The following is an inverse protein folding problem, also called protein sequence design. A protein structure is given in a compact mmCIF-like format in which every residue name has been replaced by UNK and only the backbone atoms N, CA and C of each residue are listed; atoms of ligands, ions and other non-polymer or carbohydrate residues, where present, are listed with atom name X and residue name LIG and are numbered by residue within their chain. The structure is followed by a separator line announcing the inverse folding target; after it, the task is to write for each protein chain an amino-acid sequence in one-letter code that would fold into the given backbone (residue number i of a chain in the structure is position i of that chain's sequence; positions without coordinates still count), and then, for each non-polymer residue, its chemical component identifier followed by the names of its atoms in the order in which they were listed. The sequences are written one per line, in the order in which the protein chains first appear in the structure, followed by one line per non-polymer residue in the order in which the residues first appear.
data_IF_363645129816
#
_entry.id   IF_363645129816
#
_cell.length_a   1.000
_cell.length_b   1.000
_cell.length_c   1.000
_cell.angle_alpha   90.00
_cell.angle_beta   90.00
_cell.angle_gamma   90.00
#
_symmetry.space_group_name_H-M   'P 1'
#
loop_
_entity.id
_entity.type
_entity.pdbx_description
1 polymer ?
#
# COMPACT_ATOMS: atom_id res chain seq x y z
N UNK A 1 -29.11 45.30 -9.67
CA UNK A 1 -29.49 43.82 -10.60
C UNK A 1 -28.98 42.48 -10.24
N UNK A 2 -29.46 41.78 -9.38
CA UNK A 2 -28.89 40.32 -9.66
C UNK A 2 -28.74 39.65 -10.35
N UNK A 3 -27.45 38.96 -11.00
CA UNK A 3 -27.21 38.79 -11.98
C UNK A 3 -27.84 36.86 -12.02
N UNK A 4 -28.77 36.64 -13.44
CA UNK A 4 -29.17 35.35 -13.92
C UNK A 4 -27.71 34.78 -14.05
N UNK A 5 -27.79 33.10 -13.33
CA UNK A 5 -27.00 32.45 -13.62
C UNK A 5 -27.26 32.17 -15.04
N UNK A 6 -26.09 32.19 -16.04
CA UNK A 6 -26.14 31.74 -17.44
C UNK A 6 -26.21 29.90 -17.39
N UNK A 7 -27.14 29.26 -17.32
CA UNK A 7 -27.29 27.77 -17.33
C UNK A 7 -26.75 27.50 -19.34
N UNK A 8 -26.18 27.15 -19.12
CA UNK A 8 -25.25 26.49 -21.06
C UNK A 8 -25.66 25.09 -21.11
N UNK A 9 -26.27 24.74 -21.39
CA UNK A 9 -26.49 22.78 -21.97
C UNK A 9 -25.71 22.22 -22.92
N UNK A 10 -24.79 21.26 -21.95
CA UNK A 10 -23.85 20.88 -22.66
C UNK A 10 -23.89 19.38 -23.46
N UNK A 11 -24.09 18.44 -24.32
CA UNK A 11 -24.54 17.46 -24.66
C UNK A 11 -23.30 16.55 -25.03
N UNK A 12 -23.43 15.52 -23.78
CA UNK A 12 -22.64 14.82 -23.50
C UNK A 12 -22.74 13.44 -23.90
N UNK A 13 -22.18 12.69 -24.79
CA UNK A 13 -22.17 11.04 -24.92
C UNK A 13 -21.81 10.05 -24.16
N UNK A 14 -21.83 8.98 -23.19
CA UNK A 14 -21.49 8.35 -22.32
C UNK A 14 -22.07 6.61 -22.87
N UNK A 15 -20.91 6.03 -22.80
CA UNK A 15 -21.02 4.37 -22.48
C UNK A 15 -22.23 3.88 -21.97
N UNK A 16 -23.28 3.02 -22.58
CA UNK A 16 -24.50 2.88 -22.30
C UNK A 16 -24.50 1.73 -20.38
N UNK A 17 -23.26 0.91 -20.44
CA UNK A 17 -22.67 0.72 -18.77
C UNK A 17 -22.59 2.26 -17.85
N UNK A 18 -21.85 2.90 -18.49
CA UNK A 18 -21.82 4.06 -17.30
C UNK A 18 -23.27 4.90 -16.72
N UNK A 19 -24.40 5.19 -17.99
CA UNK A 19 -25.18 5.49 -17.75
C UNK A 19 -26.55 4.55 -16.77
N UNK A 20 -26.77 3.28 -16.96
CA UNK A 20 -26.88 2.58 -16.37
C UNK A 20 -26.25 2.21 -14.86
N UNK A 21 -24.79 2.45 -14.43
CA UNK A 21 -24.34 2.59 -13.38
C UNK A 21 -24.68 3.43 -12.51
N UNK A 22 -25.05 4.89 -13.23
CA UNK A 22 -25.20 6.36 -12.39
C UNK A 22 -26.52 6.53 -12.56
N UNK A 23 -27.60 5.69 -13.39
CA UNK A 23 -29.08 5.76 -12.84
C UNK A 23 -29.53 4.89 -11.27
N UNK A 24 -28.54 3.75 -11.26
CA UNK A 24 -28.53 3.19 -10.15
C UNK A 24 -28.06 3.61 -8.97
N UNK A 25 -27.32 4.29 -8.95
CA UNK A 25 -26.45 5.21 -7.54
C UNK A 25 -27.13 6.02 -7.69
N UNK A 26 -28.08 7.15 -8.53
CA UNK A 26 -28.88 7.98 -8.47
C UNK A 26 -30.35 7.63 -7.90
N UNK A 27 -30.38 6.36 -7.77
CA UNK A 27 -31.64 5.80 -7.18
C UNK A 27 -31.37 5.17 -5.73
N UNK A 28 -30.27 4.75 -5.51
CA UNK A 28 -30.04 4.85 -4.26
C UNK A 28 -29.50 5.95 -3.45
N UNK A 29 -29.32 6.91 -3.91
CA UNK A 29 -28.91 8.16 -3.23
C UNK A 29 -29.97 9.57 -3.08
N UNK A 30 -31.10 8.55 -3.67
CA UNK A 30 -32.40 9.64 -3.84
C UNK A 30 -32.18 11.09 -4.65
N UNK A 31 -31.52 11.37 -5.67
CA UNK A 31 -31.31 12.05 -6.76
C UNK A 31 -31.12 12.16 -8.05
N UNK A 32 -31.74 12.68 -8.77
CA UNK A 32 -31.46 12.63 -10.25
C UNK A 32 -30.33 12.30 -11.03
N UNK A 33 -30.23 11.45 -11.45
CA UNK A 33 -28.59 11.24 -12.75
C UNK A 33 -28.20 13.04 -13.02
N UNK A 34 -28.51 14.00 -13.75
CA UNK A 34 -28.34 14.52 -13.94
C UNK A 34 -27.13 15.58 -12.56
N UNK A 35 -28.24 15.72 -11.88
CA UNK A 35 -27.55 16.31 -10.33
C UNK A 35 -26.37 15.50 -10.16
N UNK A 36 -26.65 14.10 -10.58
CA UNK A 36 -25.50 13.03 -9.76
C UNK A 36 -24.01 13.41 -10.63
N UNK A 37 -24.36 13.85 -11.87
CA UNK A 37 -23.62 13.71 -13.04
C UNK A 37 -22.77 15.07 -12.81
N UNK A 38 -23.85 16.10 -12.84
CA UNK A 38 -23.16 17.34 -12.68
C UNK A 38 -22.53 17.56 -11.04
N UNK A 39 -22.80 16.92 -9.98
CA UNK A 39 -21.83 16.45 -8.86
C UNK A 39 -20.79 15.85 -9.21
N UNK A 40 -19.95 14.61 -10.05
CA UNK A 40 -19.54 13.85 -10.45
C UNK A 40 -18.13 14.58 -11.32
N UNK A 41 -19.06 15.85 -12.46
CA UNK A 41 -18.22 16.71 -12.98
C UNK A 41 -17.73 17.86 -12.32
N UNK A 42 -18.58 18.04 -11.66
CA UNK A 42 -18.40 19.51 -10.75
C UNK A 42 -16.62 18.79 -9.61
N UNK A 43 -17.06 17.57 -8.95
CA UNK A 43 -16.35 16.98 -8.00
C UNK A 43 -14.72 16.91 -9.17
N UNK A 44 -15.10 16.42 -9.85
CA UNK A 44 -13.61 15.85 -11.40
C UNK A 44 -13.29 17.11 -12.34
N UNK A 45 -13.99 18.20 -11.81
CA UNK A 45 -13.03 19.46 -12.38
C UNK A 45 -13.40 20.47 -11.29
N UNK A 46 -13.59 20.19 -10.01
CA UNK A 46 -13.02 20.86 -8.65
C UNK A 46 -11.58 20.79 -8.04
N UNK A 47 -11.54 19.37 -8.81
CA UNK A 47 -10.25 18.97 -8.70
C UNK A 47 -9.49 19.90 -9.36
N UNK A 48 -8.03 20.68 -8.95
CA UNK A 48 -7.16 21.86 -9.58
C UNK A 48 -6.84 21.19 -10.66
N UNK A 49 -7.09 21.68 -11.79
CA UNK A 49 -6.13 20.57 -13.21
C UNK A 49 -4.94 20.69 -12.92
N UNK A 50 -4.41 19.32 -12.75
CA UNK A 50 -2.95 19.10 -12.45
C UNK A 50 -2.04 20.04 -13.25
N UNK A 51 -1.40 20.65 -12.21
CA UNK A 51 0.25 21.74 -12.99
C UNK A 51 0.41 20.72 -13.96
N UNK A 52 1.24 21.04 -14.96
CA UNK A 52 2.10 20.36 -15.98
C UNK A 52 2.85 20.02 -15.33
N UNK A 53 3.25 19.62 -13.99
CA UNK A 53 4.38 19.03 -12.75
C UNK A 53 3.58 17.45 -12.77
N UNK A 54 2.56 17.04 -12.20
CA UNK A 54 1.85 15.76 -12.44
C UNK A 54 2.20 15.01 -13.41
N UNK A 55 1.05 15.49 -14.38
CA UNK A 55 0.98 15.13 -15.75
C UNK A 55 2.35 14.28 -16.47
N UNK A 56 3.74 15.46 -15.96
CA UNK A 56 4.70 15.20 -16.39
C UNK A 56 5.18 13.55 -15.44
N UNK A 57 5.23 14.02 -14.41
CA UNK A 57 5.16 12.53 -13.70
C UNK A 57 4.20 11.20 -13.93
N UNK A 58 3.21 11.42 -14.49
CA UNK A 58 2.24 10.53 -14.88
C UNK A 58 2.60 9.91 -16.45
N UNK A 59 3.05 10.64 -16.69
CA UNK A 59 3.92 10.38 -18.18
C UNK A 59 5.19 9.66 -18.72
N UNK A 60 6.01 9.75 -17.38
CA UNK A 60 6.95 8.61 -17.32
C UNK A 60 7.58 8.17 -15.64
N UNK A 61 6.59 7.22 -15.44
CA UNK A 61 6.43 6.95 -14.09
C UNK A 61 7.56 6.08 -13.72
N UNK A 62 8.57 5.76 -14.47
CA UNK A 62 9.67 4.83 -14.42
C UNK A 62 10.77 5.94 -14.06
N UNK A 63 10.95 7.12 -14.51
CA UNK A 63 11.92 8.19 -14.48
C UNK A 63 11.20 9.02 -12.86
N UNK A 64 9.98 8.91 -12.84
CA UNK A 64 9.65 9.44 -11.40
C UNK A 64 9.57 8.84 -10.31
N UNK A 65 9.63 7.03 -10.50
CA UNK A 65 10.29 6.37 -9.35
C UNK A 65 11.87 6.09 -8.87
N UNK A 66 12.92 6.75 -10.18
CA UNK A 66 14.11 6.59 -9.59
C UNK A 66 14.25 7.63 -9.21
N UNK A 67 13.82 8.85 -9.28
CA UNK A 67 13.84 10.19 -8.56
C UNK A 67 13.66 10.38 -7.31
N UNK A 68 11.74 9.67 -7.44
CA UNK A 68 11.27 9.10 -5.52
C UNK A 68 12.76 8.29 -4.92
N UNK A 69 13.09 7.49 -5.44
CA UNK A 69 13.87 6.46 -4.83
C UNK A 69 15.41 7.00 -4.56
N UNK A 70 15.74 8.01 -5.32
CA UNK A 70 17.43 8.58 -4.64
C UNK A 70 16.95 9.57 -3.86
N UNK A 71 15.69 10.68 -3.84
CA UNK A 71 15.50 11.29 -3.04
C UNK A 71 14.96 10.57 -1.33
N UNK A 72 13.96 9.79 -1.35
CA UNK A 72 13.28 9.28 -0.07
C UNK A 72 14.34 7.93 0.42
N UNK A 73 14.47 6.91 -0.71
CA UNK A 73 15.05 5.91 -0.36
C UNK A 73 16.68 6.00 -0.12
N UNK A 74 17.14 6.92 -0.86
CA UNK A 74 18.92 6.71 -0.72
C UNK A 74 18.84 7.94 -0.04
N UNK A 75 18.25 8.95 0.49
CA UNK A 75 18.35 10.22 0.91
C UNK A 75 19.16 11.00 0.32
N UNK A 76 20.09 10.99 -1.07
CA UNK A 76 20.63 11.63 -2.13
C UNK A 76 19.66 13.20 -2.19
N UNK A 77 19.57 13.73 -1.34
CA UNK A 77 19.28 15.14 -1.83
C UNK A 77 20.35 16.21 -1.82
N UNK A 78 20.23 15.91 -3.14
CA UNK A 78 21.24 17.27 -3.97
C UNK A 78 21.17 18.53 -3.83
N UNK A 79 20.78 19.08 -2.80
CA UNK A 79 20.56 20.64 -2.94
C UNK A 79 18.73 20.49 -3.42
N UNK A 80 17.81 19.48 -3.54
CA UNK A 80 16.69 19.64 -4.14
C UNK A 80 15.80 19.48 -2.64
N UNK A 81 14.27 20.45 -3.10
CA UNK A 81 13.88 20.71 -1.88
C UNK A 81 12.62 19.65 -1.28
N UNK A 82 12.50 19.01 -0.40
CA UNK A 82 11.53 18.64 0.09
C UNK A 82 10.29 18.15 -1.20
N UNK A 83 10.14 16.86 -0.86
CA UNK A 83 9.21 16.37 -2.12
C UNK A 83 7.89 17.21 -2.20
N UNK A 84 7.84 17.47 -3.59
CA UNK A 84 6.63 18.38 -4.48
C UNK A 84 5.40 17.87 -3.86
N UNK A 85 4.52 19.01 -3.82
CA UNK A 85 2.32 19.05 -3.94
C UNK A 85 2.27 17.44 -5.20
N UNK A 86 3.09 17.60 -6.39
CA UNK A 86 3.05 16.82 -7.66
C UNK A 86 2.98 15.22 -6.88
N UNK A 87 4.51 15.11 -6.61
CA UNK A 87 5.31 13.94 -6.13
C UNK A 87 4.57 13.66 -5.19
N UNK A 88 4.01 14.04 -4.02
CA UNK A 88 2.85 13.80 -2.91
C UNK A 88 1.48 13.16 -3.31
N UNK A 89 1.30 13.85 -4.56
CA UNK A 89 -0.08 13.55 -4.95
C UNK A 89 -0.02 12.32 -5.72
N UNK A 90 0.89 12.18 -6.75
CA UNK A 90 1.44 11.18 -7.47
C UNK A 90 1.57 9.51 -6.00
N UNK A 91 2.56 10.10 -5.56
CA UNK A 91 2.67 8.62 -4.07
C UNK A 91 1.46 8.39 -3.92
N UNK A 92 0.58 9.40 -3.58
CA UNK A 92 -0.82 8.85 -2.85
C UNK A 92 -1.64 8.32 -3.65
N UNK A 93 -1.54 8.74 -4.73
CA UNK A 93 -2.41 8.27 -5.94
C UNK A 93 -2.32 6.99 -5.91
N UNK A 94 -0.68 6.42 -6.36
CA UNK A 94 -0.53 5.18 -6.64
C UNK A 94 -0.66 4.34 -5.36
N UNK A 95 -0.24 4.73 -4.07
CA UNK A 95 -0.32 4.26 -2.83
C UNK A 95 -2.45 3.50 -2.54
N UNK A 96 -2.95 4.34 -3.14
CA UNK A 96 -4.88 4.18 -3.50
C UNK A 96 -4.66 2.97 -3.88
N UNK A 97 -4.05 2.95 -5.58
CA UNK A 97 -4.23 2.26 -6.30
C UNK A 97 -3.60 0.73 -6.33
N UNK A 98 -2.91 0.55 -5.26
CA UNK A 98 -1.93 -0.38 -4.87
C UNK A 98 -3.13 -1.11 -3.94
N UNK A 99 -4.04 -0.93 -3.76
CA UNK A 99 -5.17 -1.81 -2.68
C UNK A 99 -5.95 -2.32 -4.01
N UNK A 100 -6.14 -1.59 -5.05
CA UNK A 100 -7.30 -2.55 -5.91
C UNK A 100 -6.17 -3.07 -7.23
N UNK A 101 -5.12 -3.21 -7.28
CA UNK A 101 -4.12 -4.36 -7.69
C UNK A 101 -3.44 -5.36 -7.09
N UNK A 102 -3.70 -5.35 -5.47
CA UNK A 102 -3.77 -6.59 -5.14
C UNK A 102 -4.47 -7.79 -4.68
N UNK A 103 -5.32 -8.00 -5.79
CA UNK A 103 -6.56 -9.01 -5.62
C UNK A 103 -6.01 -9.67 -4.65
N UNK A 104 -7.00 -9.65 -3.68
CA UNK A 104 -7.00 -10.92 -2.42
C UNK A 104 -6.07 -10.77 -1.60
N UNK A 105 -5.09 -10.45 -2.15
CA UNK A 105 -3.88 -9.53 -0.73
C UNK A 105 -4.74 -8.89 0.63
N UNK A 106 -4.15 -9.77 2.00
CA UNK A 106 -4.53 -8.40 2.85
C UNK A 106 -3.78 -6.97 2.60
N UNK A 107 -4.36 -6.04 3.33
CA UNK A 107 -3.19 -4.71 3.27
C UNK A 107 -2.60 -4.85 4.71
N UNK A 108 -1.55 -4.83 5.15
CA UNK A 108 -0.39 -4.69 6.24
C UNK A 108 -1.00 -3.43 6.79
N UNK A 109 -1.68 -3.73 8.01
CA UNK A 109 -1.51 -2.57 8.86
C UNK A 109 -0.59 -1.30 8.87
N UNK A 110 0.99 -1.50 8.81
CA UNK A 110 1.56 -0.69 8.98
C UNK A 110 1.77 0.70 7.52
N UNK A 111 1.40 0.05 6.58
CA UNK A 111 1.54 1.16 5.68
C UNK A 111 0.22 1.88 5.20
N UNK A 112 -0.82 1.14 5.37
CA UNK A 112 -1.96 1.83 6.23
C UNK A 112 -2.32 2.59 7.33
N UNK A 113 -2.06 2.43 8.36
CA UNK A 113 -1.79 3.19 9.52
C UNK A 113 -0.92 4.34 9.48
N UNK A 114 -0.16 4.27 8.56
CA UNK A 114 0.65 5.50 8.26
C UNK A 114 0.38 6.41 7.06
N UNK A 115 -1.09 5.68 6.32
CA UNK A 115 -1.44 6.46 6.02
C UNK A 115 -2.90 7.37 6.38
N UNK A 116 -3.15 6.72 7.30
CA UNK A 116 -4.14 7.00 8.13
C UNK A 116 -3.65 8.03 9.24
N UNK A 117 -2.26 8.12 9.44
CA UNK A 117 -1.92 9.02 10.35
C UNK A 117 -1.49 10.18 9.64
N UNK A 118 -1.51 10.02 8.34
CA UNK A 118 -1.24 11.60 7.46
C UNK A 118 -2.98 11.93 7.04
N UNK A 119 -3.66 11.19 7.32
CA UNK A 119 -4.99 11.63 6.89
C UNK A 119 -5.44 12.41 8.04
N UNK A 120 -4.93 11.85 9.12
CA UNK A 120 -4.96 12.54 10.64
C UNK A 120 -4.83 13.49 11.12
N UNK A 121 -3.28 13.79 10.39
CA UNK A 121 -2.58 15.22 10.62
C UNK A 121 -2.67 16.24 9.35
N UNK A 122 -3.62 16.06 8.64
CA UNK A 122 -4.07 16.77 7.63
C UNK A 122 -5.27 16.98 8.05
N UNK A 123 -5.96 16.42 8.86
CA UNK A 123 -7.67 17.03 9.29
C UNK A 123 -7.58 17.86 10.19
N UNK A 124 -6.14 17.27 11.27
CA UNK A 124 -6.12 18.62 12.36
C UNK A 124 -5.62 19.75 11.86
N UNK A 125 -4.51 19.41 10.77
CA UNK A 125 -4.46 20.74 10.41
C UNK A 125 -5.13 21.81 10.02
N UNK A 126 -6.41 21.12 8.97
CA UNK A 126 -7.66 22.17 8.64
C UNK A 126 -8.32 22.40 9.73
N UNK A 127 -8.47 21.42 11.21
CA UNK A 127 -9.21 22.17 12.08
C UNK A 127 -8.62 23.58 12.30
N UNK A 128 -7.82 23.14 13.27
CA UNK A 128 -6.41 24.35 13.46
C UNK A 128 -6.34 25.36 12.88
N UNK A 129 -6.39 25.48 11.70
CA UNK A 129 -6.49 26.78 10.94
C UNK A 129 -7.74 27.31 9.97
N UNK A 130 -8.59 26.90 10.43
CA UNK A 130 -10.10 27.24 10.17
C UNK A 130 -10.69 27.47 8.93
N UNK A 131 -10.02 25.83 8.23
CA UNK A 131 -10.18 25.88 6.63
C UNK A 131 -11.63 24.61 6.61
N UNK A 132 -12.24 25.03 5.54
CA UNK A 132 -12.94 24.01 5.16
C UNK A 132 -13.11 22.60 5.16
N UNK A 133 -13.47 21.93 6.00
CA UNK A 133 -13.46 20.53 6.05
C UNK A 133 -14.31 19.70 4.95
N UNK A 134 -14.79 18.88 4.68
CA UNK A 134 -15.59 18.13 3.61
C UNK A 134 -16.34 17.00 4.68
N UNK A 135 -17.26 17.99 5.41
CA UNK A 135 -17.53 16.98 6.79
C UNK A 135 -18.35 16.07 6.15
N UNK A 136 -19.30 16.34 5.10
CA UNK A 136 -19.93 14.80 4.87
C UNK A 136 -19.39 13.69 4.24
N UNK A 137 -18.57 13.94 3.31
CA UNK A 137 -17.30 12.89 2.60
C UNK A 137 -16.51 12.32 3.84
N UNK A 138 -15.92 12.93 4.36
CA UNK A 138 -15.18 12.13 6.24
C UNK A 138 -16.14 11.18 6.71
N UNK A 139 -17.02 12.22 7.37
CA UNK A 139 -18.26 11.17 8.00
C UNK A 139 -18.78 10.02 7.40
N UNK A 140 -19.39 10.04 6.21
CA UNK A 140 -19.40 9.11 4.93
C UNK A 140 -18.68 8.07 5.38
N UNK A 141 -17.11 8.23 5.45
CA UNK A 141 -15.71 7.23 5.15
C UNK A 141 -15.66 6.47 6.16
N UNK A 142 -14.93 7.69 7.35
CA UNK A 142 -14.85 6.86 8.53
C UNK A 142 -16.19 6.98 9.78
N UNK A 143 -17.18 7.14 9.21
CA UNK A 143 -18.06 6.79 10.14
C UNK A 143 -18.62 8.20 11.30
N UNK A 144 -17.78 9.01 11.47
CA UNK A 144 -17.96 9.95 12.27
C UNK A 144 -19.48 10.37 12.42
N UNK A 145 -19.53 11.09 13.46
CA UNK A 145 -21.23 11.45 13.84
C UNK A 145 -21.01 13.13 13.88
N UNK A 146 -20.30 13.30 14.82
CA UNK A 146 -20.34 15.22 15.19
C UNK A 146 -19.11 15.58 14.60
N UNK A 147 -18.66 16.60 14.90
CA UNK A 147 -17.50 17.49 14.59
C UNK A 147 -16.42 17.75 15.85
N UNK A 148 -16.59 16.39 16.23
CA UNK A 148 -15.20 16.30 17.02
C UNK A 148 -14.57 15.27 16.87
N UNK A 149 -13.36 15.58 15.16
CA UNK A 149 -13.06 15.10 14.27
C UNK A 149 -12.01 14.16 15.32
N UNK A 150 -11.31 14.77 15.93
CA UNK A 150 -9.89 14.03 16.23
C UNK A 150 -9.84 12.95 17.09
N UNK A 151 -11.09 12.95 18.07
CA UNK A 151 -11.63 11.79 19.07
C UNK A 151 -12.18 11.25 18.18
N UNK A 152 -12.98 11.27 17.14
CA UNK A 152 -13.65 10.66 16.66
C UNK A 152 -13.09 9.71 15.72
N UNK A 153 -12.18 10.29 14.77
CA UNK A 153 -11.11 9.52 14.13
C UNK A 153 -10.39 8.21 15.06
N UNK A 154 -9.46 8.97 16.30
CA UNK A 154 -8.46 8.35 16.85
C UNK A 154 -9.85 7.08 17.40
N UNK A 155 -11.23 7.15 17.81
CA UNK A 155 -11.81 6.12 18.34
C UNK A 155 -12.40 5.34 17.21
N UNK A 156 -12.60 5.93 15.56
CA UNK A 156 -12.48 4.80 14.34
C UNK A 156 -11.67 3.80 14.40
N UNK A 157 -9.83 4.57 14.42
CA UNK A 157 -8.80 3.66 14.08
C UNK A 157 -8.30 3.18 15.25
N UNK A 158 -8.76 3.11 16.29
CA UNK A 158 -8.82 2.54 17.33
C UNK A 158 -9.70 1.12 17.30
N UNK A 159 -11.04 1.08 16.63
CA UNK A 159 -11.83 0.70 16.35
C UNK A 159 -11.75 -0.25 15.16
N UNK A 160 -11.00 0.14 14.30
CA UNK A 160 -10.53 -0.51 12.67
C UNK A 160 -10.16 -2.61 13.34
N UNK A 161 -10.69 -3.08 12.37
CA UNK A 161 -10.50 -4.29 12.38
C UNK A 161 -9.38 -4.70 11.67
N UNK A 162 -7.99 -5.63 12.62
CA UNK A 162 -6.63 -6.12 12.06
C UNK A 162 -6.62 -6.64 10.71
N UNK A 163 -7.58 -7.51 9.97
CA UNK A 163 -7.73 -7.64 8.91
C UNK A 163 -8.76 -6.62 8.01
N UNK A 164 -7.77 -5.89 7.09
CA UNK A 164 -8.30 -4.80 6.17
C UNK A 164 -8.12 -5.32 4.68
N UNK A 165 -9.07 -5.25 3.64
CA UNK A 165 -9.45 -6.22 2.87
C UNK A 165 -9.07 -5.16 2.27
N UNK A 166 -9.03 -5.29 0.65
CA UNK A 166 -8.06 -4.39 -0.33
C UNK A 166 -9.44 -3.70 -0.33
N UNK A 167 -10.98 -3.59 -0.46
CA UNK A 167 -11.96 -2.74 -0.86
C UNK A 167 -12.09 -1.54 -0.05
N UNK A 168 -11.90 -2.47 0.95
CA UNK A 168 -11.97 -1.08 2.33
C UNK A 168 -10.70 -0.28 2.46
N UNK A 169 -9.58 -1.24 2.39
CA UNK A 169 -8.26 -0.61 2.44
C UNK A 169 -8.38 1.14 1.66
N UNK A 170 -8.75 0.81 0.25
CA UNK A 170 -9.09 1.78 -0.87
C UNK A 170 -9.94 2.76 -0.87
N UNK A 171 -11.16 2.59 0.28
CA UNK A 171 -12.36 3.47 0.41
C UNK A 171 -12.12 4.20 1.60
N UNK A 172 -10.79 4.02 2.69
CA UNK A 172 -10.76 4.64 3.74
C UNK A 172 -9.58 5.60 3.23
N UNK A 173 -8.62 5.42 1.74
CA UNK A 173 -7.77 6.63 1.54
C UNK A 173 -8.02 7.37 0.28
N UNK A 174 -9.93 7.17 0.15
CA UNK A 174 -10.16 8.08 -1.16
C UNK A 174 -10.16 9.39 -0.31
N UNK A 175 -10.02 10.07 0.90
CA UNK A 175 -10.15 11.45 1.27
C UNK A 175 -8.42 11.89 0.62
N UNK A 176 -7.43 11.10 0.78
CA UNK A 176 -6.01 11.31 0.50
C UNK A 176 -5.85 11.61 -1.00
N UNK A 177 -6.56 11.37 -2.19
CA UNK A 177 -6.64 11.59 -3.47
C UNK A 177 -7.63 12.45 -4.07
N UNK A 178 -8.78 12.67 -2.99
CA UNK A 178 -10.08 13.52 -3.36
C UNK A 178 -9.63 14.87 -3.16
N UNK A 179 -10.01 16.17 -3.84
CA UNK A 179 -10.06 17.24 -3.33
C UNK A 179 -10.48 17.69 -1.87
N UNK A 180 -10.72 16.31 -0.70
CA UNK A 180 -10.68 16.86 0.82
C UNK A 180 -9.87 17.16 1.52
N UNK A 181 -8.35 17.10 0.82
CA UNK A 181 -7.44 17.63 1.35
C UNK A 181 -6.47 18.97 0.26
N UNK A 182 -7.04 19.72 0.16
CA UNK A 182 -6.23 20.56 -0.95
C UNK A 182 -4.83 21.23 -0.99
N UNK A 183 -4.18 20.52 -0.64
CA UNK A 183 -2.23 20.77 -1.00
C UNK A 183 -2.11 21.94 -1.16
N UNK A 184 -2.56 22.83 -2.28
CA UNK A 184 -2.20 23.49 -2.58
C UNK A 184 -2.78 25.22 -1.74
N UNK A 185 -3.88 24.94 -0.42
CA UNK A 185 -3.74 25.14 0.44
C UNK A 185 -3.25 25.24 1.58
N UNK A 186 -2.32 24.36 1.73
CA UNK A 186 -1.64 24.34 3.27
C UNK A 186 0.23 24.63 2.52
N UNK A 187 0.87 25.06 3.67
CA UNK A 187 1.71 25.71 3.81
C UNK A 187 3.04 24.42 3.49
N UNK A 188 3.97 24.62 2.56
CA UNK A 188 5.56 23.66 2.19
C UNK A 188 5.52 22.96 3.52
N UNK A 189 5.93 24.04 4.88
CA UNK A 189 6.83 23.55 5.98
C UNK A 189 5.69 22.50 6.67
N UNK A 190 4.61 22.81 6.75
CA UNK A 190 3.15 21.96 7.25
C UNK A 190 3.35 20.67 6.78
N UNK A 191 3.30 20.56 5.58
CA UNK A 191 3.36 19.49 4.20
C UNK A 191 4.41 18.67 4.35
N UNK A 192 5.96 19.35 4.79
CA UNK A 192 6.62 18.65 5.11
C UNK A 192 6.80 18.05 6.60
N UNK A 193 6.05 18.88 7.65
CA UNK A 193 6.24 17.98 8.92
C UNK A 193 5.05 16.73 9.01
N UNK A 194 4.18 16.72 7.81
CA UNK A 194 2.96 15.91 8.04
C UNK A 194 3.20 14.68 7.32
N UNK A 195 4.14 14.91 5.96
CA UNK A 195 4.90 14.06 5.01
C UNK A 195 6.22 13.61 5.31
N UNK A 196 6.61 13.46 6.62
CA UNK A 196 8.03 13.16 7.13
C UNK A 196 8.81 11.94 6.50
N UNK A 197 10.29 12.00 6.18
CA UNK A 197 10.88 11.25 5.32
C UNK A 197 10.40 9.67 5.68
N UNK A 198 10.63 9.06 7.16
CA UNK A 198 10.52 7.97 7.84
C UNK A 198 8.96 7.68 6.94
N UNK A 199 7.76 8.48 7.08
CA UNK A 199 6.64 8.04 6.79
C UNK A 199 6.12 7.88 5.04
N UNK A 200 7.11 8.39 3.93
CA UNK A 200 7.29 8.60 2.76
C UNK A 200 8.26 6.74 2.31
N UNK A 201 9.10 6.75 3.09
CA UNK A 201 9.57 5.32 3.28
C UNK A 201 8.56 4.28 3.40
N UNK A 202 8.23 4.36 4.37
CA UNK A 202 6.84 3.18 4.67
C UNK A 202 5.78 3.35 3.79
N UNK A 203 5.33 4.53 3.09
CA UNK A 203 4.32 4.33 2.02
C UNK A 203 5.03 4.03 0.59
N UNK A 204 6.42 3.98 0.41
CA UNK A 204 6.42 3.97 -1.01
C UNK A 204 6.84 2.48 -1.53
N UNK A 205 6.66 1.30 -0.72
CA UNK A 205 6.59 0.22 -1.61
C UNK A 205 4.72 0.29 -1.59
N UNK A 206 4.10 0.14 -1.57
CA UNK A 206 2.65 0.90 -1.93
C UNK A 206 2.48 1.20 -3.01
N UNK A 207 3.36 2.35 -3.06
CA UNK A 207 3.49 3.41 -4.25
C UNK A 207 3.55 2.12 -5.81
N UNK A 208 5.11 1.41 -5.71
CA UNK A 208 5.73 0.20 -6.56
C UNK A 208 4.46 -0.41 -6.99
N UNK A 209 3.62 -0.95 -6.04
CA UNK A 209 2.37 -2.15 -6.13
C UNK A 209 1.29 -1.30 -6.86
N UNK A 210 0.99 -0.50 -6.59
CA UNK A 210 0.19 0.39 -7.59
C UNK A 210 0.64 1.00 -8.93
N UNK A 211 2.02 0.93 -9.09
CA UNK A 211 2.22 1.04 -10.67
C UNK A 211 2.42 -0.31 -11.46
N UNK A 212 1.68 -1.61 -10.81
CA UNK A 212 2.38 -2.36 -11.46
C UNK A 212 3.58 -2.77 -11.31
N UNK A 213 4.25 -2.59 -9.88
CA UNK A 213 5.65 -2.63 -10.95
C UNK A 213 6.46 -3.73 -10.86
N UNK A 214 6.87 -4.10 -12.06
CA UNK A 214 7.50 -5.32 -12.24
C UNK A 214 9.25 -5.78 -11.74
N UNK A 215 8.87 -7.21 -11.61
CA UNK A 215 10.45 -7.67 -11.17
C UNK A 215 11.65 -7.27 -12.52
N UNK A 216 11.32 -7.13 -13.34
CA UNK A 216 12.15 -6.65 -14.57
C UNK A 216 12.52 -5.11 -13.99
N UNK A 217 11.87 -3.89 -14.09
CA UNK A 217 11.60 -2.93 -13.43
C UNK A 217 12.59 -2.41 -12.34
N UNK A 218 12.22 -3.11 -11.16
CA UNK A 218 12.82 -3.40 -9.46
C UNK A 218 14.13 -4.07 -10.22
N UNK A 219 14.81 -4.79 -10.89
CA UNK A 219 16.22 -5.23 -11.46
C UNK A 219 17.04 -3.93 -12.21
N UNK A 220 16.29 -3.63 -12.97
CA UNK A 220 17.19 -2.00 -13.64
C UNK A 220 17.28 -1.05 -12.79
N UNK A 221 16.06 -0.97 -11.93
CA UNK A 221 16.39 0.56 -10.81
C UNK A 221 17.40 0.07 -10.13
N UNK A 222 17.54 -1.11 -10.05
CA UNK A 222 18.75 -1.31 -8.94
C UNK A 222 20.27 -1.71 -9.69
N UNK A 223 20.32 -2.15 -10.31
CA UNK A 223 21.52 -1.66 -11.09
C UNK A 223 21.63 -0.22 -11.51
N UNK A 224 20.66 0.76 -11.98
CA UNK A 224 20.97 1.75 -12.17
C UNK A 224 21.73 2.85 -10.51
N UNK A 225 20.58 2.26 -9.79
CA UNK A 225 20.82 3.22 -8.67
C UNK A 225 21.67 2.84 -7.48
N UNK A 226 21.88 1.41 -7.74
CA UNK A 226 23.20 0.50 -6.84
C UNK A 226 22.59 0.49 -5.15
N UNK A 227 21.44 0.32 -4.79
CA UNK A 227 21.39 0.44 -3.20
C UNK A 227 21.77 -0.82 -2.76
N UNK A 228 22.42 -0.38 -1.35
CA UNK A 228 22.98 -0.92 -0.43
C UNK A 228 22.42 -2.10 -0.01
N UNK A 229 21.59 -3.42 -0.04
CA UNK A 229 20.62 -4.22 0.48
C UNK A 229 22.02 -5.57 0.73
N UNK A 230 21.62 -5.70 1.66
CA UNK A 230 22.70 -6.67 2.32
C UNK A 230 22.29 -8.14 2.08
N UNK A 231 23.17 -8.94 1.37
CA UNK A 231 23.16 -10.39 1.19
C UNK A 231 23.42 -10.70 2.40
N UNK A 232 21.91 -12.22 2.66
CA UNK A 232 21.49 -12.13 3.75
C UNK A 232 21.07 -14.02 3.24
N UNK A 233 21.01 -14.64 4.21
CA UNK A 233 20.62 -16.39 4.11
C UNK A 233 19.81 -16.80 5.32
N UNK A 234 18.92 -17.13 5.41
CA UNK A 234 18.06 -18.08 6.74
C UNK A 234 17.69 -19.05 6.03
N UNK A 235 17.45 -19.64 7.19
CA UNK A 235 17.27 -21.28 7.50
C UNK A 235 16.34 -21.06 8.15
N UNK A 236 14.85 -21.70 8.13
CA UNK A 236 13.60 -22.15 9.02
C UNK A 236 13.35 -23.12 8.73
N UNK A 237 13.12 -24.63 9.50
CA UNK A 237 12.14 -25.29 9.63
C UNK A 237 11.46 -25.83 10.72
N UNK A 238 10.55 -26.61 10.34
CA UNK A 238 9.24 -26.87 10.86
C UNK A 238 8.82 -27.71 10.83
N UNK A 239 8.85 -28.97 11.79
CA UNK A 239 8.76 -30.07 11.11
C UNK A 239 9.63 -31.32 10.40
N UNK A 240 9.07 -31.36 8.92
CA UNK A 240 9.68 -32.19 7.80
C UNK A 240 10.33 -30.99 6.57
N UNK A 241 9.50 -29.77 7.07
CA UNK A 241 9.34 -28.22 6.53
C UNK A 241 10.78 -27.56 6.32
N UNK A 242 11.46 -27.51 5.25
CA UNK A 242 12.85 -26.23 5.32
C UNK A 242 12.14 -25.44 4.17
N UNK A 243 12.41 -23.94 5.28
CA UNK A 243 12.24 -22.77 3.93
C UNK A 243 13.69 -22.22 3.86
N UNK A 244 13.95 -22.17 2.93
CA UNK A 244 15.37 -21.29 3.21
C UNK A 244 15.17 -19.96 1.86
N UNK A 245 15.55 -18.67 3.38
CA UNK A 245 15.69 -17.33 2.57
C UNK A 245 17.03 -16.85 2.17
N UNK A 246 17.26 -16.83 0.72
CA UNK A 246 18.49 -16.46 0.30
C UNK A 246 18.02 -14.88 -0.85
N UNK A 247 18.78 -13.85 -0.17
CA UNK A 247 19.03 -12.83 -0.43
C UNK A 247 20.55 -12.69 -1.22
N UNK A 248 20.59 -12.93 -2.41
CA UNK A 248 21.57 -11.90 -3.26
C UNK A 248 21.90 -10.64 -2.69
N UNK A 249 23.14 -9.66 -2.73
CA UNK A 249 23.21 -8.56 -1.85
C UNK A 249 24.39 -8.07 -1.83
N UNK A 250 25.01 -6.70 -1.43
CA UNK A 250 26.05 -6.44 -0.75
C UNK A 250 26.70 -7.34 0.47
N UNK A 251 27.67 -8.01 0.33
CA UNK A 251 28.36 -8.89 1.40
C UNK A 251 28.68 -7.44 2.41
N UNK A 252 28.43 -8.29 4.05
CA UNK A 252 28.60 -7.84 4.97
C UNK A 252 30.52 -7.49 4.91
N UNK A 253 30.74 -6.17 5.00
CA UNK A 253 32.30 -6.14 4.91
C UNK A 253 32.67 -6.23 3.66
N UNK A 254 32.20 -6.01 2.53
CA UNK A 254 32.56 -5.89 1.41
C UNK A 254 33.55 -4.74 1.14
N UNK A 255 34.78 -4.41 0.26
CA UNK A 255 35.53 -3.62 0.28
C UNK A 255 35.08 -2.14 -0.67
N UNK A 256 35.14 -0.88 -0.34
CA UNK A 256 34.57 -0.02 -1.61
C UNK A 256 35.28 -0.49 -2.72
N UNK A 257 34.58 -0.17 -3.65
CA UNK A 257 34.87 -0.82 -5.05
C UNK A 257 34.36 -2.52 -5.35
N UNK A 258 33.73 -3.24 -4.40
CA UNK A 258 33.45 -4.44 -4.55
C UNK A 258 32.39 -4.45 -6.15
N UNK A 259 32.80 -5.33 -6.56
CA UNK A 259 31.62 -5.67 -7.73
C UNK A 259 29.89 -5.67 -7.33
N UNK A 260 29.27 -4.81 -8.16
CA UNK A 260 27.48 -4.43 -7.53
C UNK A 260 26.74 -5.75 -7.70
N UNK A 261 26.59 -7.02 -6.62
CA UNK A 261 25.61 -7.78 -6.81
C UNK A 261 24.38 -7.35 -6.70
N UNK A 262 23.29 -7.30 -7.33
CA UNK A 262 22.27 -7.06 -7.89
C UNK A 262 21.25 -7.43 -6.98
N UNK A 263 20.62 -6.73 -5.80
CA UNK A 263 19.66 -7.66 -5.12
C UNK A 263 18.34 -8.35 -5.60
N UNK A 264 18.49 -9.45 -4.82
CA UNK A 264 17.60 -10.60 -5.47
C UNK A 264 17.08 -11.41 -4.59
N UNK A 265 15.59 -11.54 -4.00
CA UNK A 265 15.45 -12.51 -3.25
C UNK A 265 14.97 -14.41 -4.07
N UNK A 266 15.52 -15.41 -3.29
CA UNK A 266 15.28 -16.80 -3.78
C UNK A 266 15.01 -17.67 -2.82
N UNK A 267 13.21 -17.74 -2.68
CA UNK A 267 12.94 -18.53 -1.34
C UNK A 267 12.75 -20.71 -1.93
N UNK A 268 13.62 -20.64 -1.16
CA UNK A 268 13.06 -22.71 -1.72
C UNK A 268 12.68 -23.45 -0.34
N UNK A 269 11.19 -23.81 -0.53
CA UNK A 269 10.37 -24.28 -0.21
C UNK A 269 11.12 -26.13 -0.11
N UNK A 270 11.30 -26.95 0.67
CA UNK A 270 11.48 -28.21 1.03
C UNK A 270 10.78 -29.04 1.75
N UNK A 271 10.53 -29.77 1.48
CA UNK A 271 9.78 -31.25 2.26
C UNK A 271 10.05 -32.60 1.63
N UNK A 272 9.42 -33.45 2.30
CA UNK A 272 10.29 -34.41 2.01
C UNK A 272 10.32 -35.15 0.71
N UNK A 273 9.32 -35.11 -0.49
CA UNK A 273 9.19 -35.51 -1.60
C UNK A 273 9.06 -34.29 -2.76
N UNK A 274 9.74 -33.20 -2.59
CA UNK A 274 9.42 -31.70 -2.85
C UNK A 274 10.48 -30.47 -2.59
N UNK A 275 10.71 -29.97 -3.65
CA UNK A 275 11.54 -28.67 -3.67
C UNK A 275 11.28 -27.83 -4.58
N UNK A 276 10.57 -26.62 -4.47
CA UNK A 276 9.77 -25.71 -5.22
C UNK A 276 10.78 -24.05 -4.79
N UNK A 277 10.88 -23.47 -5.97
CA UNK A 277 11.27 -22.45 -6.01
C UNK A 277 10.60 -21.49 -5.98
N UNK A 278 10.92 -20.26 -5.49
CA UNK A 278 9.84 -19.12 -5.32
C UNK A 278 10.39 -17.60 -5.25
N UNK A 279 10.46 -16.47 -5.72
CA UNK A 279 10.43 -15.35 -5.39
C UNK A 279 10.10 -14.23 -4.37
N UNK A 280 10.08 -13.02 -4.76
CA UNK A 280 9.50 -12.28 -3.93
C UNK A 280 7.80 -12.03 -3.59
N UNK A 281 7.54 -12.16 -4.90
CA UNK A 281 5.85 -12.31 -5.13
C UNK A 281 5.54 -13.08 -3.80
N UNK A 282 6.11 -14.13 -3.83
CA UNK A 282 5.31 -15.53 -2.89
C UNK A 282 5.71 -15.11 -1.78
N UNK A 283 7.03 -14.76 -1.12
CA UNK A 283 7.57 -14.51 0.25
C UNK A 283 6.72 -13.61 0.54
N UNK A 284 6.60 -12.14 0.01
CA UNK A 284 6.67 -11.19 0.38
C UNK A 284 4.80 -10.93 0.88
N UNK A 285 3.50 -11.75 0.34
CA UNK A 285 2.33 -12.31 0.87
C UNK A 285 2.54 -13.65 1.89
N UNK A 286 2.94 -13.92 1.52
CA UNK A 286 3.71 -15.03 3.20
C UNK A 286 3.64 -14.78 4.35
N UNK A 287 4.66 -14.04 4.07
CA UNK A 287 5.13 -12.98 5.40
C UNK A 287 3.57 -11.99 5.99
N UNK A 288 3.36 -11.30 4.80
CA UNK A 288 2.17 -10.88 5.34
C UNK A 288 1.02 -11.39 5.84
N UNK A 289 0.28 -12.83 5.40
CA UNK A 289 -0.12 -13.74 5.96
C UNK A 289 0.20 -14.28 7.60
N UNK A 290 1.18 -14.56 7.55
CA UNK A 290 1.76 -15.57 8.78
C UNK A 290 1.77 -14.26 9.96
N UNK A 291 2.59 -13.28 9.43
CA UNK A 291 2.90 -11.88 10.23
C UNK A 291 1.49 -11.30 11.06
N UNK A 292 0.37 -11.30 9.87
CA UNK A 292 -0.94 -11.35 10.41
C UNK A 292 -1.40 -11.83 11.60
N UNK A 293 -1.50 -13.64 11.06
CA UNK A 293 -1.79 -14.69 11.64
C UNK A 293 -1.42 -14.56 13.52
N UNK A 294 0.39 -14.16 12.90
CA UNK A 294 1.06 -14.37 14.71
C UNK A 294 0.56 -13.37 15.62
N UNK A 295 -0.20 -12.95 15.00
CA UNK A 295 -0.75 -10.92 16.17
C UNK A 295 -2.53 -11.48 16.27
N UNK A 296 -3.10 -11.16 15.38
CA UNK A 296 -4.49 -11.75 15.00
C UNK A 296 -4.96 -13.24 15.01
N UNK A 297 -4.68 -14.16 15.32
CA UNK A 297 -5.12 -15.84 14.99
C UNK A 297 -6.34 -15.61 14.54
N UNK A 298 -7.70 -15.50 15.18
CA UNK A 298 -8.59 -15.20 15.46
C UNK A 298 -9.54 -14.72 14.25
N UNK A 299 -8.75 -13.16 13.12
CA UNK A 299 -8.70 -13.00 12.16
C UNK A 299 -8.77 -13.92 10.78
N UNK A 300 -7.75 -14.72 10.68
CA UNK A 300 -7.67 -15.76 10.02
C UNK A 300 -8.34 -17.15 9.78
N UNK A 301 -8.87 -17.65 11.20
CA UNK A 301 -9.27 -18.59 12.05
C UNK A 301 -9.85 -19.58 10.36
N UNK A 302 -10.88 -18.95 9.53
CA UNK A 302 -11.50 -19.85 8.58
C UNK A 302 -10.53 -19.81 7.19
N UNK A 303 -9.13 -19.42 7.20
CA UNK A 303 -8.46 -19.62 6.29
C UNK A 303 -8.49 -18.39 5.57
N UNK A 304 -7.49 -18.23 4.61
CA UNK A 304 -7.61 -16.93 3.16
C UNK A 304 -6.80 -17.83 2.19
N UNK A 305 -7.68 -17.06 1.02
CA UNK A 305 -7.03 -17.41 -0.30
C UNK A 305 -6.22 -15.66 -0.50
N UNK A 306 -5.29 -15.66 -0.88
CA UNK A 306 -4.61 -14.81 -1.73
C UNK A 306 -4.22 -14.40 -2.82
N UNK A 307 -3.90 -13.83 -3.72
CA UNK A 307 -3.16 -13.45 -5.22
C UNK A 307 -2.36 -15.19 -5.12
N UNK A 308 -1.36 -15.54 -4.65
CA UNK A 308 -0.25 -16.69 -4.91
C UNK A 308 -0.47 -17.48 -3.60
N UNK A 309 -0.73 -17.02 -2.22
CA UNK A 309 -0.25 -17.79 -0.83
C UNK A 309 -2.22 -17.95 -0.84
N UNK A 310 -2.27 -19.38 -0.16
CA UNK A 310 -3.37 -19.94 0.40
C UNK A 310 -2.55 -20.35 1.79
N UNK A 311 -3.61 -20.42 2.89
CA UNK A 311 -3.49 -20.60 4.09
C UNK A 311 -4.97 -20.37 5.16
N UNK A 312 -4.34 -21.72 5.91
CA UNK A 312 -5.90 -22.32 6.74
C UNK A 312 -4.87 -22.85 8.18
N UNK A 313 -4.96 -22.14 9.34
CA UNK A 313 -4.69 -22.28 10.08
C UNK A 313 -5.42 -23.88 11.33
N UNK A 314 -4.68 -24.66 11.55
CA UNK A 314 -5.34 -25.76 12.65
C UNK A 314 -6.65 -25.38 13.33
N UNK A 315 -7.51 -26.78 13.15
CA UNK A 315 -8.70 -26.20 14.15
C UNK A 315 -10.37 -25.98 13.76
N UNK A 316 -10.36 -25.44 12.74
CA UNK A 316 -11.57 -25.13 12.17
C UNK A 316 -11.86 -25.29 10.82
N UNK A 317 -10.75 -25.77 10.11
CA UNK A 317 -11.37 -26.13 8.66
C UNK A 317 -11.06 -27.91 8.73
N UNK A 318 -9.57 -28.06 9.21
CA UNK A 318 -8.68 -29.52 9.07
C UNK A 318 -8.13 -29.54 10.75
N UNK A 319 -7.75 -30.63 11.51
CA UNK A 319 -7.09 -31.18 12.66
C UNK A 319 -5.60 -30.82 12.20
N UNK A 320 -4.78 -30.73 11.20
CA UNK A 320 -3.86 -29.98 10.44
C UNK A 320 -4.00 -29.00 10.05
N UNK A 321 -2.73 -27.61 10.23
CA UNK A 321 -2.93 -26.05 9.52
C UNK A 321 -2.15 -27.01 7.75
N UNK A 322 -2.57 -25.84 7.05
CA UNK A 322 -1.62 -25.77 5.82
C UNK A 322 -1.21 -24.55 5.62
N UNK A 323 -0.45 -24.13 4.45
CA UNK A 323 -0.54 -22.68 3.25
C UNK A 323 0.08 -23.22 1.87
N UNK A 324 -0.22 -23.14 1.23
CA UNK A 324 -0.20 -23.63 0.36
C UNK A 324 0.36 -22.26 -1.11
N UNK A 325 1.00 -22.56 -2.00
CA UNK A 325 1.49 -21.41 -3.33
C UNK A 325 1.73 -22.49 -4.60
N UNK A 326 1.06 -21.36 -5.75
CA UNK A 326 1.05 -21.86 -6.88
C UNK A 326 0.91 -22.94 -7.75
N UNK A 327 -0.12 -24.39 -6.96
CA UNK A 327 -0.74 -25.21 -7.14
C UNK A 327 -0.10 -26.50 -6.32
N UNK A 328 0.57 -26.26 -5.29
CA UNK A 328 1.63 -26.75 -4.09
C UNK A 328 0.28 -26.56 -2.79
N UNK A 329 0.03 -27.56 -2.31
CA UNK A 329 -0.35 -27.32 -1.19
C UNK A 329 0.41 -28.49 0.66
N UNK A 330 0.52 -27.24 1.42
CA UNK A 330 1.68 -28.27 2.25
C UNK A 330 0.28 -28.28 3.59
N UNK A 331 0.27 -29.71 3.88
CA UNK A 331 -0.39 -29.96 5.82
C UNK A 331 0.74 -30.51 6.11
N UNK A 332 0.94 -29.55 7.57
CA UNK A 332 1.27 -29.85 8.75
C UNK A 332 0.60 -29.92 9.84
N UNK A 333 1.05 -30.94 10.80
CA UNK A 333 0.67 -30.78 12.21
C UNK A 333 0.29 -29.13 12.81
N UNK A 334 -0.33 -28.86 13.95
CA UNK A 334 -0.64 -27.79 14.44
C UNK A 334 1.19 -27.71 15.22
N UNK A 335 1.43 -28.92 15.70
CA UNK A 335 2.70 -28.49 16.64
C UNK A 335 4.07 -27.26 15.42
N UNK A 336 4.52 -27.78 14.09
CA UNK A 336 5.24 -27.83 13.41
C UNK A 336 4.38 -26.68 12.39
N UNK A 337 2.99 -26.33 12.18
CA UNK A 337 2.68 -25.20 11.57
C UNK A 337 2.64 -23.72 13.08
N UNK A 338 2.89 -24.24 14.06
CA UNK A 338 2.89 -22.72 15.02
C UNK A 338 4.46 -22.48 15.09
N UNK A 339 5.39 -23.16 14.89
CA UNK A 339 6.25 -23.61 14.77
C UNK A 339 7.13 -22.17 13.84
N UNK A 340 6.37 -22.65 12.44
CA UNK A 340 6.38 -22.06 10.89
C UNK A 340 6.38 -20.75 11.18
N UNK A 341 5.38 -20.73 11.72
CA UNK A 341 4.36 -19.01 11.98
C UNK A 341 5.22 -18.30 12.80
N UNK A 342 5.55 -18.82 13.77
CA UNK A 342 6.63 -17.82 15.06
C UNK A 342 8.02 -17.68 14.40
N UNK A 343 8.93 -18.61 13.55
CA UNK A 343 10.15 -18.75 13.43
C UNK A 343 10.49 -17.41 12.18
N UNK A 344 9.18 -17.63 10.85
CA UNK A 344 9.02 -17.19 10.02
C UNK A 344 8.95 -15.54 10.71
N UNK A 345 7.71 -15.37 11.37
CA UNK A 345 7.73 -14.04 11.63
C UNK A 345 8.56 -12.92 12.62
N UNK A 346 9.02 -14.00 13.42
CA UNK A 346 10.12 -13.02 14.24
C UNK A 346 11.94 -13.39 13.08
N UNK A 347 11.81 -14.23 12.60
CA UNK A 347 13.20 -14.17 12.05
C UNK A 347 13.61 -12.70 10.84
N UNK A 348 11.95 -12.80 10.55
CA UNK A 348 11.38 -11.23 9.27
C UNK A 348 11.16 -10.28 9.94
N UNK A 349 11.31 -10.21 11.06
CA UNK A 349 10.65 -9.02 11.95
C UNK A 349 12.08 -8.56 12.15
N UNK A 350 13.08 -9.10 12.53
CA UNK A 350 13.99 -8.12 13.49
C UNK A 350 15.66 -9.10 13.01
N UNK A 351 16.56 -7.99 13.03
CA UNK A 351 17.94 -8.36 12.67
C UNK A 351 18.18 -7.92 10.74
N UNK A 352 19.05 -8.69 10.44
CA UNK A 352 19.87 -8.54 9.11
C UNK A 352 18.89 -8.92 8.05
N UNK A 353 17.90 -10.30 8.49
CA UNK A 353 16.76 -10.01 7.70
C UNK A 353 16.35 -9.46 7.19
N UNK A 354 14.78 -8.74 8.53
CA UNK A 354 14.14 -7.24 8.05
C UNK A 354 15.16 -6.27 7.61
N UNK A 355 16.42 -5.67 7.72
CA UNK A 355 16.52 -4.86 7.21
C UNK A 355 17.09 -5.12 5.40
N UNK A 356 17.21 -6.33 5.35
CA UNK A 356 17.33 -6.82 3.48
C UNK A 356 16.22 -6.46 2.90
N UNK A 357 14.98 -7.25 4.15
CA UNK A 357 13.33 -7.52 3.10
C UNK A 357 12.82 -5.81 3.28
N UNK A 358 13.65 -4.97 4.03
CA UNK A 358 13.16 -3.75 4.17
C UNK A 358 13.34 -2.51 2.46
N UNK A 359 14.61 -3.52 2.66
CA UNK A 359 15.17 -2.83 1.14
C UNK A 359 14.44 -3.13 -0.16
N UNK A 360 14.45 -4.53 -0.20
CA UNK A 360 13.58 -5.26 -0.99
C UNK A 360 11.99 -4.60 -1.52
N UNK A 361 11.18 -4.42 0.07
CA UNK A 361 10.04 -4.03 -0.14
C UNK A 361 9.99 -2.56 -1.32
N UNK A 362 11.32 -1.56 -0.96
CA UNK A 362 11.23 -0.50 -1.58
C UNK A 362 11.89 -0.51 -3.16
N UNK A 363 12.27 -1.90 -3.35
CA UNK A 363 12.49 -2.11 -4.57
C UNK A 363 11.76 -2.95 -6.03
N UNK A 364 10.86 -3.72 -5.21
CA UNK A 364 9.86 -4.44 -5.68
C UNK A 364 8.43 -4.39 -5.51
N UNK A 365 8.57 -3.50 -4.65
CA UNK A 365 7.08 -3.05 -3.79
C UNK A 365 6.18 -4.10 -3.22
N UNK A 366 5.28 -3.92 -1.89
CA UNK A 366 4.57 -4.81 -1.50
C UNK A 366 3.23 -4.04 -0.78
N UNK A 367 2.27 -4.39 0.12
CA UNK A 367 1.17 -4.24 0.14
C UNK A 367 0.85 -4.58 1.56
#
# INVERSE_FOLDING_TARGET
MKGTMMLSQLNLRFHKKLIEALKVRAGRENTSVNALAERFLDNGLKTVAPGDGYFQLVADPDATVRQLYRHIILGQTFGTAPVSRDELRFILTYAREAFICGQNRLATLPALGTLLNITRDLLAWQVENDRPVDGHYLKGIFRLTGENWMEEFDAFRAALRPVVDQMYGEHLLRPLESDCFNFADIPDSALAGIFTLPRLKAVFPLMLRGLDWSGEKARDLAQELRPVIPAVTETIEAGTLRLEIRIDGQHPGARPGAWYETPRLHLLITGQDFVVPYGWEVLSEMLGLFSLYARYPEALAHGHQGERVMFSPPGHVTEEGFFGTDGLRIFMPAEAFATLVRELSTRCSEGNLAEALTGLRCLYGDL
#
